data_IF_569660968927
#
_entry.id   IF_569660968927
#
_cell.length_a   1.000
_cell.length_b   1.000
_cell.length_c   1.000
_cell.angle_alpha   90.00
_cell.angle_beta   90.00
_cell.angle_gamma   90.00
#
_symmetry.space_group_name_H-M   'P 1'
#
loop_
_entity.id
_entity.type
_entity.pdbx_description
1 polymer ?
#
# COMPACT_ATOMS: atom_id res chain seq x y z
N UNK A 1 -25.91 -7.90 46.41
CA UNK A 1 -26.21 -6.66 47.70
C UNK A 1 -27.67 -6.72 48.54
N UNK A 2 -28.03 -6.84 49.24
CA UNK A 2 -29.31 -6.29 49.46
C UNK A 2 -29.51 -4.82 49.65
N UNK A 3 -30.50 -4.40 49.11
CA UNK A 3 -30.71 -2.82 48.71
C UNK A 3 -30.83 -2.68 50.45
N UNK A 4 -30.26 -1.38 50.97
CA UNK A 4 -30.64 -0.96 52.47
C UNK A 4 -31.72 -0.66 52.79
N UNK A 5 -33.18 -1.31 53.23
CA UNK A 5 -34.29 -1.15 54.01
C UNK A 5 -33.86 0.24 54.61
N UNK A 6 -34.75 1.44 54.09
CA UNK A 6 -35.00 2.30 55.00
C UNK A 6 -35.76 2.05 55.94
N UNK A 7 -36.03 1.49 57.14
CA UNK A 7 -37.14 0.93 57.62
C UNK A 7 -38.21 2.09 57.96
N UNK A 8 -39.57 1.80 57.73
CA UNK A 8 -40.60 2.69 57.82
C UNK A 8 -40.57 3.96 59.44
N UNK A 9 -40.75 5.08 59.43
CA UNK A 9 -40.77 5.48 60.49
C UNK A 9 -42.20 5.25 61.53
N UNK A 10 -41.29 5.32 62.66
CA UNK A 10 -41.94 5.13 64.39
C UNK A 10 -43.58 5.57 63.84
N UNK A 11 -44.57 5.21 63.97
CA UNK A 11 -45.91 5.66 64.19
C UNK A 11 -46.33 5.69 65.45
N UNK A 12 -46.75 6.93 65.71
CA UNK A 12 -47.81 7.21 67.15
C UNK A 12 -49.44 8.40 67.19
N UNK A 13 -49.81 7.40 67.86
CA UNK A 13 -51.06 8.23 67.38
C UNK A 13 -51.13 9.48 68.19
N UNK A 14 -50.95 10.57 67.82
CA UNK A 14 -50.62 12.06 68.31
C UNK A 14 -52.47 12.68 68.71
N UNK A 15 -53.67 12.27 68.92
CA UNK A 15 -54.57 12.52 68.96
C UNK A 15 -54.90 12.50 70.56
N UNK A 16 -54.58 11.63 71.13
CA UNK A 16 -54.46 11.46 72.97
C UNK A 16 -53.15 11.58 73.48
N UNK A 17 -52.45 11.93 73.00
CA UNK A 17 -50.70 11.04 73.52
C UNK A 17 -51.17 12.07 74.80
N UNK A 18 -49.82 11.42 76.00
CA UNK A 18 -49.44 12.13 77.45
C UNK A 18 -48.24 13.03 76.98
N UNK A 19 -47.49 13.68 77.59
CA UNK A 19 -46.57 14.43 77.49
C UNK A 19 -45.24 13.05 77.85
N UNK A 20 -45.57 12.19 78.26
CA UNK A 20 -44.29 10.86 78.66
C UNK A 20 -43.80 10.42 77.11
N UNK A 21 -45.78 10.07 76.54
CA UNK A 21 -45.47 9.40 75.77
C UNK A 21 -44.97 10.02 74.34
N UNK A 22 -45.43 11.57 74.06
CA UNK A 22 -44.75 12.25 73.05
C UNK A 22 -43.07 12.03 73.51
N UNK A 23 -42.09 12.63 74.54
CA UNK A 23 -41.16 12.43 74.80
C UNK A 23 -40.44 11.02 74.19
N UNK A 24 -41.27 10.15 74.52
CA UNK A 24 -40.91 8.75 74.31
C UNK A 24 -40.96 8.52 72.67
N UNK A 25 -41.38 9.28 71.98
CA UNK A 25 -41.76 8.94 70.42
C UNK A 25 -40.60 10.11 70.11
N UNK A 26 -40.29 11.37 70.34
CA UNK A 26 -38.71 11.82 70.10
C UNK A 26 -37.78 10.75 70.45
N UNK A 27 -37.74 10.71 71.49
CA UNK A 27 -36.47 9.85 71.90
C UNK A 27 -36.27 8.74 70.67
N UNK A 28 -37.30 7.83 70.06
CA UNK A 28 -37.16 6.82 69.14
C UNK A 28 -37.17 7.23 68.02
N UNK A 29 -37.70 8.52 67.24
CA UNK A 29 -37.53 9.39 66.15
C UNK A 29 -35.75 10.03 65.98
N UNK A 30 -35.03 10.37 67.44
CA UNK A 30 -33.69 11.04 67.07
C UNK A 30 -32.93 9.34 67.41
N UNK A 31 -33.19 8.61 67.90
CA UNK A 31 -32.36 6.78 67.53
C UNK A 31 -32.66 6.84 66.28
N UNK A 32 -33.79 6.60 65.74
CA UNK A 32 -33.93 6.67 64.11
C UNK A 32 -32.58 7.34 63.32
N UNK A 33 -33.05 9.08 63.34
CA UNK A 33 -31.94 9.48 62.59
C UNK A 33 -30.59 8.98 62.89
N UNK A 34 -30.64 9.03 64.20
CA UNK A 34 -28.49 8.49 64.36
C UNK A 34 -28.47 7.34 63.69
N UNK A 35 -29.36 6.03 63.38
CA UNK A 35 -29.30 5.25 62.72
C UNK A 35 -28.83 4.88 61.32
N UNK A 36 -29.83 6.15 60.69
CA UNK A 36 -29.95 6.21 59.34
C UNK A 36 -28.65 7.30 58.80
N UNK A 37 -28.32 8.22 59.55
CA UNK A 37 -27.16 8.75 59.40
C UNK A 37 -26.07 7.84 59.78
N UNK A 38 -25.56 7.06 60.36
CA UNK A 38 -24.70 5.58 60.37
C UNK A 38 -24.92 4.88 59.39
N UNK A 39 -25.79 4.39 58.82
CA UNK A 39 -26.32 3.58 57.62
C UNK A 39 -26.00 4.38 56.10
N UNK A 40 -26.22 5.85 56.03
CA UNK A 40 -25.78 6.36 55.62
C UNK A 40 -24.02 6.70 55.26
N UNK A 41 -23.72 7.24 56.04
CA UNK A 41 -22.46 7.45 56.62
C UNK A 41 -21.55 6.39 56.28
N UNK A 42 -22.14 4.65 56.90
CA UNK A 42 -21.44 3.61 56.19
C UNK A 42 -21.57 3.72 54.80
N UNK A 43 -22.63 3.57 53.90
CA UNK A 43 -23.14 3.60 52.58
C UNK A 43 -21.59 4.07 52.18
N UNK A 44 -21.74 5.36 52.50
CA UNK A 44 -20.84 6.48 51.45
C UNK A 44 -19.43 6.18 52.07
N UNK A 45 -19.08 5.52 52.95
CA UNK A 45 -17.58 5.10 53.34
C UNK A 45 -17.22 4.19 52.40
N UNK A 46 -18.26 3.01 52.31
CA UNK A 46 -18.76 1.77 51.71
C UNK A 46 -18.57 1.96 49.98
N UNK A 47 -18.91 3.26 49.50
CA UNK A 47 -18.89 3.51 47.80
C UNK A 47 -17.10 3.59 47.80
N UNK A 48 -16.71 2.13 47.65
CA UNK A 48 -15.40 1.73 47.05
C UNK A 48 -15.75 2.06 45.60
N UNK A 49 -14.41 2.50 44.99
CA UNK A 49 -14.57 2.73 43.45
C UNK A 49 -15.00 1.41 42.91
N UNK A 50 -15.14 0.09 43.37
CA UNK A 50 -15.75 -0.44 42.36
C UNK A 50 -17.51 -0.51 41.68
N UNK A 51 -17.53 0.31 42.44
CA UNK A 51 -19.26 0.71 42.38
C UNK A 51 -19.37 1.75 41.67
N UNK A 52 -18.55 2.28 40.92
CA UNK A 52 -18.67 3.65 39.98
C UNK A 52 -18.64 3.30 38.71
N UNK A 53 -20.07 3.15 38.34
CA UNK A 53 -20.16 2.43 36.75
C UNK A 53 -20.00 3.42 35.57
N UNK A 54 -19.79 4.98 35.95
CA UNK A 54 -19.90 6.18 35.15
C UNK A 54 -18.58 7.27 35.86
N UNK A 55 -18.12 8.02 35.21
CA UNK A 55 -17.12 8.88 35.71
C UNK A 55 -17.08 9.75 34.53
N UNK A 56 -17.62 11.09 34.34
CA UNK A 56 -17.15 12.22 33.37
C UNK A 56 -17.42 11.59 32.05
N UNK A 57 -18.41 11.40 31.57
CA UNK A 57 -19.05 10.16 30.09
C UNK A 57 -18.16 9.14 30.19
N UNK A 58 -17.36 8.36 30.87
CA UNK A 58 -16.82 7.41 30.95
C UNK A 58 -17.27 6.20 31.35
N UNK A 59 -17.59 5.35 30.75
CA UNK A 59 -18.21 3.34 31.77
C UNK A 59 -16.85 3.07 32.13
N UNK A 60 -17.31 2.82 33.31
CA UNK A 60 -16.07 1.50 33.99
C UNK A 60 -16.70 0.56 34.45
N UNK A 61 -16.09 -0.47 33.96
CA UNK A 61 -16.90 -1.76 33.99
C UNK A 61 -15.14 -2.86 35.15
N UNK A 62 -15.89 -3.67 35.99
CA UNK A 62 -14.35 -4.83 36.18
C UNK A 62 -13.40 -5.23 34.35
N UNK A 63 -13.94 -5.16 33.75
CA UNK A 63 -13.03 -5.70 32.61
C UNK A 63 -13.25 -4.45 31.63
N UNK A 64 -13.70 -3.51 31.72
CA UNK A 64 -13.62 -2.12 30.56
C UNK A 64 -13.27 -0.74 31.24
N UNK A 65 -12.84 -0.43 30.44
CA UNK A 65 -13.18 1.57 30.68
C UNK A 65 -13.42 2.02 28.91
N UNK A 66 -14.64 2.75 28.75
CA UNK A 66 -14.42 2.74 27.80
C UNK A 66 -15.55 4.01 27.88
N UNK A 67 -15.55 4.67 26.76
CA UNK A 67 -16.84 6.13 26.56
C UNK A 67 -17.60 5.55 26.45
N UNK A 68 -19.06 6.34 26.85
CA UNK A 68 -20.06 6.06 26.84
C UNK A 68 -20.98 5.60 25.68
N UNK A 69 -20.43 6.46 24.55
CA UNK A 69 -20.52 5.99 23.25
C UNK A 69 -20.17 4.70 22.60
N UNK A 70 -18.75 4.33 23.60
CA UNK A 70 -18.26 3.33 23.33
C UNK A 70 -16.90 3.41 21.62
N UNK A 71 -17.17 4.40 21.52
CA UNK A 71 -15.78 4.86 20.49
C UNK A 71 -14.31 4.36 20.50
N UNK A 72 -14.35 5.02 21.85
CA UNK A 72 -12.59 4.66 22.34
C UNK A 72 -12.87 4.11 24.47
N UNK A 73 -11.78 3.00 24.07
CA UNK A 73 -11.28 2.52 25.08
C UNK A 73 -10.54 1.27 25.62
N UNK A 74 -10.46 0.59 26.42
CA UNK A 74 -9.78 0.06 27.17
C UNK A 74 -10.12 -1.50 27.69
N UNK A 75 -9.96 -2.81 27.05
CA UNK A 75 -10.76 -3.94 27.54
C UNK A 75 -9.85 -4.93 28.06
N UNK A 76 -9.51 -5.25 29.17
CA UNK A 76 -9.13 -6.47 29.92
C UNK A 76 -10.20 -8.02 29.76
N UNK A 77 -10.81 -7.67 29.28
CA UNK A 77 -11.87 -8.84 28.77
C UNK A 77 -11.22 -10.32 28.33
N UNK A 78 -10.89 -11.30 28.92
CA UNK A 78 -10.05 -12.98 28.78
C UNK A 78 -10.82 -13.70 27.80
N UNK A 79 -11.01 -13.79 26.71
CA UNK A 79 -11.31 -14.69 25.95
C UNK A 79 -10.84 -16.04 25.38
N UNK A 80 -11.11 -17.06 25.01
CA UNK A 80 -10.01 -17.78 24.35
C UNK A 80 -9.43 -17.35 22.56
N UNK A 81 -9.96 -16.09 22.46
CA UNK A 81 -10.26 -15.40 21.03
C UNK A 81 -8.52 -14.21 21.26
N UNK A 82 -8.14 -14.01 20.41
CA UNK A 82 -7.40 -12.75 20.37
C UNK A 82 -8.13 -11.13 20.64
N UNK A 83 -8.63 -11.46 21.90
CA UNK A 83 -9.13 -10.01 22.58
C UNK A 83 -8.77 -8.56 22.11
N UNK A 84 -9.75 -7.41 21.75
CA UNK A 84 -9.14 -6.35 21.65
C UNK A 84 -9.19 -5.59 22.77
N UNK A 85 -7.56 -5.60 23.09
CA UNK A 85 -7.39 -4.44 24.18
C UNK A 85 -7.04 -3.18 24.41
N UNK A 86 -7.19 -2.43 23.48
CA UNK A 86 -7.42 -1.10 23.28
C UNK A 86 -8.02 -0.59 21.80
N UNK A 87 -9.03 0.74 21.81
CA UNK A 87 -9.57 0.96 20.43
C UNK A 87 -9.85 2.46 20.38
N UNK A 88 -9.99 2.55 19.04
CA UNK A 88 -10.75 4.02 18.65
C UNK A 88 -11.84 3.85 17.64
N UNK A 89 -12.53 4.54 17.39
CA UNK A 89 -13.50 4.78 15.94
C UNK A 89 -14.60 3.45 15.72
N UNK A 90 -15.18 3.66 16.72
CA UNK A 90 -16.81 2.73 16.73
C UNK A 90 -16.56 1.20 16.46
N UNK A 91 -16.02 0.66 18.18
CA UNK A 91 -16.00 -0.66 18.46
C UNK A 91 -17.68 -1.16 18.66
N UNK A 92 -18.65 -0.45 18.64
CA UNK A 92 -19.85 -1.11 18.51
C UNK A 92 -20.41 -2.06 17.18
N UNK A 93 -19.71 -1.92 16.02
CA UNK A 93 -20.10 -2.70 14.83
C UNK A 93 -18.96 -3.91 14.59
N UNK A 94 -18.16 -3.83 15.75
CA UNK A 94 -16.98 -4.67 16.10
C UNK A 94 -15.88 -4.73 15.21
N UNK A 95 -15.46 -3.64 14.30
CA UNK A 95 -14.30 -3.60 13.46
C UNK A 95 -13.82 -1.92 13.68
N UNK A 96 -13.40 -1.44 15.07
CA UNK A 96 -12.83 -0.45 15.33
C UNK A 96 -11.75 -0.16 14.62
N UNK A 97 -11.62 1.20 13.96
CA UNK A 97 -10.41 1.80 12.91
C UNK A 97 -9.16 1.70 13.37
N UNK A 98 -9.11 1.93 14.54
CA UNK A 98 -7.61 2.14 15.68
C UNK A 98 -8.29 0.56 16.31
N UNK A 99 -6.99 -0.83 16.52
CA UNK A 99 -7.27 -1.51 17.58
C UNK A 99 -5.96 -2.35 17.87
N UNK A 100 -5.43 -2.73 19.27
CA UNK A 100 -4.41 -3.64 19.71
C UNK A 100 -5.69 -4.32 20.60
N UNK A 101 -4.77 -5.79 19.82
CA UNK A 101 -5.25 -7.03 20.21
C UNK A 101 -4.60 -7.62 21.98
N UNK A 102 -4.65 -9.04 22.41
CA UNK A 102 -4.33 -9.24 23.42
C UNK A 102 -2.85 -9.46 22.88
N UNK A 103 -2.77 -10.20 21.63
CA UNK A 103 -1.28 -10.67 20.72
C UNK A 103 -0.18 -9.51 20.63
N UNK A 104 -1.05 -8.51 20.70
CA UNK A 104 0.18 -6.93 20.92
C UNK A 104 0.08 -6.53 19.15
N UNK A 105 -1.48 -7.24 18.47
CA UNK A 105 -0.82 -6.10 16.85
C UNK A 105 -1.85 -5.33 16.86
N UNK A 106 -1.25 -4.02 16.34
CA UNK A 106 -2.28 -3.02 16.10
C UNK A 106 -2.55 -3.08 14.87
N UNK A 107 -3.82 -2.62 14.61
CA UNK A 107 -4.62 -2.56 13.17
C UNK A 107 -5.11 -1.17 13.07
N UNK A 108 -4.48 -0.54 11.97
CA UNK A 108 -5.15 1.14 11.69
C UNK A 108 -5.50 0.93 10.42
N UNK A 109 -6.79 1.45 9.93
CA UNK A 109 -7.08 1.52 8.69
C UNK A 109 -7.23 3.75 8.57
N UNK A 110 -7.08 3.84 7.52
CA UNK A 110 -7.42 5.30 7.19
C UNK A 110 -5.85 6.36 8.06
N UNK A 111 -4.92 5.78 8.57
CA UNK A 111 -4.08 6.60 9.32
C UNK A 111 -3.35 7.29 8.20
N UNK A 112 -2.87 8.58 9.01
CA UNK A 112 -2.16 9.35 8.46
C UNK A 112 -0.79 10.01 9.59
N UNK A 113 0.08 9.49 9.14
CA UNK A 113 1.27 10.07 9.75
C UNK A 113 2.08 11.16 8.96
N UNK A 114 1.94 11.93 10.04
CA UNK A 114 2.15 13.69 9.49
C UNK A 114 3.02 14.05 10.23
N UNK A 115 4.16 15.02 9.45
CA UNK A 115 5.29 16.12 10.35
C UNK A 115 4.10 17.76 10.45
N UNK A 116 4.29 17.97 11.79
CA UNK A 116 3.17 18.94 11.83
C UNK A 116 4.12 20.51 11.78
N UNK A 117 5.94 19.93 11.14
CA UNK A 117 6.32 20.95 10.56
C UNK A 117 6.28 21.29 9.82
N UNK A 118 6.58 20.36 8.78
CA UNK A 118 6.71 20.41 7.53
C UNK A 118 5.34 20.00 6.52
N UNK A 119 4.63 19.40 6.91
CA UNK A 119 3.34 18.71 6.29
C UNK A 119 3.49 17.41 4.89
N UNK A 120 4.77 17.10 5.59
CA UNK A 120 5.43 15.86 4.86
C UNK A 120 4.13 14.96 5.57
N UNK A 121 3.73 14.04 5.05
CA UNK A 121 3.14 12.89 5.53
C UNK A 121 3.10 11.50 4.68
N UNK A 122 2.43 10.25 5.32
CA UNK A 122 2.54 9.35 4.77
C UNK A 122 1.04 8.46 5.37
N UNK A 123 0.25 8.63 3.88
CA UNK A 123 -0.86 7.79 4.28
C UNK A 123 -1.00 6.52 3.75
N UNK A 124 -1.77 5.29 4.71
CA UNK A 124 -2.02 4.17 3.85
C UNK A 124 -3.80 4.34 4.04
N UNK A 125 -4.28 4.24 2.47
CA UNK A 125 -5.68 3.87 2.02
C UNK A 125 -5.97 2.83 1.12
N UNK A 126 -7.33 2.98 0.90
CA UNK A 126 -7.91 1.60 -0.39
C UNK A 126 -6.95 1.67 -1.35
N UNK A 127 -6.35 2.52 -1.88
CA UNK A 127 -5.70 2.91 -2.86
C UNK A 127 -3.58 2.27 -2.58
N UNK A 128 -3.34 2.44 -1.04
CA UNK A 128 -2.83 1.82 -1.16
C UNK A 128 -1.58 2.55 -0.11
N UNK A 129 -0.09 2.77 -0.63
CA UNK A 129 0.86 3.40 0.61
C UNK A 129 1.21 4.77 -0.27
N UNK A 130 1.10 5.92 0.71
CA UNK A 130 1.60 6.78 -0.39
C UNK A 130 2.55 7.78 0.40
N UNK A 131 3.19 8.38 0.36
CA UNK A 131 4.30 9.20 1.03
C UNK A 131 4.12 10.54 0.08
N UNK A 132 3.95 11.87 0.75
CA UNK A 132 4.21 13.15 0.42
C UNK A 132 4.81 13.96 0.83
N UNK A 133 5.16 15.51 0.34
CA UNK A 133 6.59 16.24 0.75
C UNK A 133 5.83 17.22 1.37
N UNK A 134 6.54 18.12 1.78
CA UNK A 134 5.70 19.52 2.37
C UNK A 134 4.93 20.04 1.50
N UNK A 135 5.05 20.43 0.25
CA UNK A 135 4.00 20.95 -0.82
C UNK A 135 3.11 20.47 -1.18
N UNK A 136 2.51 19.19 -0.56
CA UNK A 136 1.53 17.98 -0.38
C UNK A 136 1.59 17.66 -1.99
N UNK A 137 3.16 16.90 -2.73
CA UNK A 137 3.31 16.64 -4.10
C UNK A 137 3.47 15.03 -3.32
N UNK A 138 3.07 14.11 -4.18
CA UNK A 138 2.87 12.60 -3.81
C UNK A 138 4.23 12.60 -4.23
N UNK A 139 5.30 11.75 -3.58
CA UNK A 139 6.78 11.24 -3.94
C UNK A 139 6.73 9.59 -4.30
N UNK A 140 5.93 9.04 -3.28
CA UNK A 140 6.78 7.18 -3.58
C UNK A 140 4.75 7.07 -3.37
N UNK A 141 4.30 6.11 -4.62
CA UNK A 141 3.40 5.23 -4.07
C UNK A 141 3.57 3.93 -4.49
N UNK A 142 3.21 3.14 -3.58
CA UNK A 142 2.74 1.37 -2.99
C UNK A 142 1.21 1.08 -3.14
N UNK A 143 0.38 0.68 -4.63
CA UNK A 143 -0.87 0.45 -4.40
C UNK A 143 -0.88 0.57 -5.91
N UNK A 144 -2.65 0.57 -6.13
CA UNK A 144 -2.84 0.72 -7.22
C UNK A 144 -3.33 2.11 -7.49
N UNK A 145 -2.83 2.46 -8.63
CA UNK A 145 -3.05 3.92 -9.78
C UNK A 145 -4.46 3.88 -10.02
N UNK A 146 -4.88 5.54 -9.58
CA UNK A 146 -5.86 5.98 -9.88
C UNK A 146 -6.25 5.71 -11.28
N UNK A 147 -4.76 6.28 -12.12
CA UNK A 147 -5.01 6.03 -13.79
C UNK A 147 -4.96 4.53 -13.89
N UNK A 148 -3.94 3.91 -13.88
CA UNK A 148 -3.50 2.45 -13.97
C UNK A 148 -4.80 1.47 -13.81
N UNK A 149 -5.00 1.08 -12.93
CA UNK A 149 -5.71 0.37 -11.77
C UNK A 149 -4.36 -0.97 -11.95
N UNK A 150 -3.36 -0.50 -11.80
CA UNK A 150 -2.01 -1.59 -11.81
C UNK A 150 -1.07 -1.43 -10.21
N UNK A 151 -1.07 -2.73 -9.25
CA UNK A 151 -0.02 -2.79 -8.44
C UNK A 151 0.80 -2.06 -9.13
N UNK A 152 1.86 -0.67 -8.80
CA UNK A 152 2.82 -0.15 -8.73
C UNK A 152 3.84 0.20 -7.69
N UNK A 153 5.13 0.42 -7.79
CA UNK A 153 5.85 1.38 -6.81
C UNK A 153 6.45 2.66 -7.85
N UNK A 154 6.12 3.27 -7.21
CA UNK A 154 5.77 4.54 -8.15
C UNK A 154 7.09 5.42 -7.58
N UNK A 155 8.39 6.34 -8.41
CA UNK A 155 8.43 7.19 -7.88
C UNK A 155 8.41 8.55 -8.43
N UNK A 156 7.97 9.41 -8.12
CA UNK A 156 7.78 10.80 -8.30
C UNK A 156 8.86 11.89 -8.45
N UNK A 157 8.79 13.09 -9.88
CA UNK A 157 9.38 14.27 -9.16
C UNK A 157 8.69 15.71 -8.02
N UNK A 158 9.86 16.70 -8.16
CA UNK A 158 8.99 17.91 -7.46
C UNK A 158 7.64 18.73 -8.84
N UNK A 159 7.64 18.05 -9.91
CA UNK A 159 6.27 18.44 -9.86
C UNK A 159 4.76 17.51 -10.02
N UNK A 160 5.70 16.46 -9.53
CA UNK A 160 4.63 15.15 -9.10
C UNK A 160 4.77 14.41 -10.28
N UNK A 161 5.30 14.38 -11.32
CA UNK A 161 5.05 13.42 -12.36
C UNK A 161 5.87 12.32 -12.72
N UNK A 162 5.36 11.13 -12.77
CA UNK A 162 6.24 9.73 -12.46
C UNK A 162 7.53 9.91 -13.12
N UNK A 163 8.60 9.33 -12.41
CA UNK A 163 9.77 9.42 -12.92
C UNK A 163 10.14 7.78 -12.87
N UNK A 164 9.85 6.96 -12.09
CA UNK A 164 10.14 5.34 -12.17
C UNK A 164 9.05 4.97 -12.12
N UNK A 165 8.50 3.74 -12.58
CA UNK A 165 7.16 2.66 -12.35
C UNK A 165 7.79 1.28 -12.30
N UNK A 166 7.45 0.73 -11.54
CA UNK A 166 7.62 -0.88 -11.44
C UNK A 166 6.55 -1.40 -11.69
N UNK A 167 6.39 -1.99 -12.34
CA UNK A 167 4.51 -2.45 -12.55
C UNK A 167 4.60 -4.00 -12.36
N UNK A 168 3.65 -4.62 -11.42
CA UNK A 168 3.47 -6.07 -11.52
C UNK A 168 2.02 -6.61 -11.78
N UNK A 169 2.16 -7.07 -12.93
CA UNK A 169 1.09 -7.62 -14.07
C UNK A 169 -0.02 -6.60 -14.54
N UNK A 170 0.43 -6.00 -15.46
CA UNK A 170 -0.97 -5.07 -15.94
C UNK A 170 -0.35 -5.22 -17.67
N UNK A 171 -1.90 -5.09 -18.02
CA UNK A 171 -2.18 -4.54 -18.79
C UNK A 171 -1.69 -2.83 -19.15
N UNK A 172 -1.68 -2.72 -20.60
CA UNK A 172 -1.48 -1.50 -20.83
C UNK A 172 -0.50 -0.60 -20.27
N UNK A 173 0.64 -0.84 -20.85
CA UNK A 173 1.56 0.40 -21.57
C UNK A 173 1.32 1.05 -22.84
N UNK A 174 1.01 -0.49 -23.70
CA UNK A 174 0.82 -0.31 -25.05
C UNK A 174 -0.30 -1.33 -25.50
N UNK A 175 -1.28 -1.36 -24.43
CA UNK A 175 -2.55 -2.40 -24.91
C UNK A 175 -2.03 -4.25 -25.05
N UNK A 176 -1.26 -4.30 -24.43
CA UNK A 176 -0.77 -5.72 -23.91
C UNK A 176 -0.40 -5.72 -22.72
N UNK A 177 -0.89 -7.07 -22.02
CA UNK A 177 -0.34 -7.45 -20.76
C UNK A 177 1.22 -7.80 -20.75
N UNK A 178 1.87 -7.14 -20.29
CA UNK A 178 3.28 -7.29 -19.73
C UNK A 178 3.52 -7.65 -18.53
N UNK A 179 4.26 -8.25 -17.73
CA UNK A 179 5.03 -8.56 -16.58
C UNK A 179 5.99 -7.59 -16.61
N UNK A 180 6.75 -7.10 -15.28
CA UNK A 180 7.70 -6.91 -14.79
C UNK A 180 8.82 -5.92 -15.89
N UNK A 181 7.60 -4.29 -15.81
CA UNK A 181 7.95 -3.20 -16.35
C UNK A 181 9.55 -2.26 -15.79
N UNK A 182 10.15 -1.69 -15.93
CA UNK A 182 10.86 -0.86 -15.41
C UNK A 182 10.72 0.72 -16.47
N UNK A 183 9.75 1.51 -16.10
CA UNK A 183 9.81 2.76 -16.88
C UNK A 183 10.52 3.59 -16.57
N UNK A 184 10.97 4.36 -17.46
CA UNK A 184 12.01 5.72 -16.72
C UNK A 184 11.32 7.37 -17.58
N UNK A 185 10.79 8.65 -16.84
CA UNK A 185 10.54 9.23 -17.25
C UNK A 185 11.22 9.78 -18.43
N UNK A 186 12.31 9.07 -18.84
CA UNK A 186 13.17 9.86 -20.01
C UNK A 186 13.14 9.26 -21.22
N UNK A 187 11.52 8.54 -21.40
CA UNK A 187 11.00 7.94 -22.28
C UNK A 187 11.61 6.64 -23.11
N UNK A 188 12.38 6.37 -21.72
CA UNK A 188 12.94 4.93 -22.24
C UNK A 188 12.35 3.80 -21.39
N UNK A 189 11.99 2.26 -21.24
CA UNK A 189 11.10 1.57 -20.67
C UNK A 189 11.88 -0.21 -21.06
N UNK A 190 12.38 -0.44 -20.10
CA UNK A 190 12.78 -1.89 -20.10
C UNK A 190 11.68 -2.60 -19.60
N UNK A 191 11.17 -3.87 -20.43
CA UNK A 191 10.66 -4.77 -20.01
C UNK A 191 11.17 -6.12 -20.20
N UNK A 192 10.88 -7.28 -19.23
CA UNK A 192 11.20 -8.26 -18.72
C UNK A 192 10.01 -8.96 -18.51
N UNK A 193 9.83 -9.87 -19.55
CA UNK A 193 8.30 -10.69 -20.13
C UNK A 193 8.57 -11.88 -19.67
N UNK A 194 7.38 -12.64 -19.41
CA UNK A 194 7.64 -14.05 -18.65
C UNK A 194 8.04 -14.96 -19.72
N UNK A 195 8.23 -14.25 -21.11
CA UNK A 195 9.09 -15.69 -22.31
C UNK A 195 10.01 -15.86 -22.22
N UNK A 196 10.89 -14.79 -21.04
CA UNK A 196 12.39 -14.85 -20.47
C UNK A 196 12.62 -13.40 -21.47
N UNK A 197 12.08 -12.97 -22.15
CA UNK A 197 12.78 -11.67 -23.27
C UNK A 197 12.94 -10.35 -23.04
N UNK A 198 14.02 -10.04 -22.90
CA UNK A 198 14.42 -8.99 -22.18
C UNK A 198 14.17 -7.77 -23.46
N UNK A 199 13.55 -6.60 -23.44
CA UNK A 199 13.62 -5.53 -23.89
C UNK A 199 13.93 -4.24 -23.75
N UNK A 200 14.64 -3.37 -24.15
CA UNK A 200 14.56 -1.49 -24.53
C UNK A 200 14.51 -0.85 -25.10
N UNK A 201 13.04 0.12 -24.93
CA UNK A 201 12.41 0.57 -26.07
C UNK A 201 12.94 2.07 -25.64
N UNK A 202 12.35 3.10 -26.41
CA UNK A 202 12.81 4.25 -26.68
C UNK A 202 11.29 5.03 -26.44
N UNK A 203 11.12 6.27 -26.94
CA UNK A 203 9.43 7.19 -26.36
C UNK A 203 8.89 6.49 -27.72
N UNK A 204 9.84 6.63 -29.00
CA UNK A 204 9.04 6.32 -30.16
C UNK A 204 8.83 4.49 -30.07
N UNK A 205 8.83 3.95 -29.30
CA UNK A 205 9.03 2.47 -29.40
C UNK A 205 9.97 2.03 -29.87
N UNK A 206 11.16 2.55 -30.62
CA UNK A 206 12.17 1.73 -30.82
C UNK A 206 12.93 1.31 -30.30
N UNK A 207 13.92 0.46 -30.49
CA UNK A 207 14.64 -0.03 -29.33
C UNK A 207 15.43 -1.82 -29.97
N UNK A 208 16.23 -2.54 -28.76
CA UNK A 208 16.59 -3.44 -28.67
C UNK A 208 15.84 -4.63 -28.27
N UNK A 209 15.82 -5.68 -28.27
CA UNK A 209 15.60 -6.98 -27.82
C UNK A 209 16.53 -8.18 -27.70
N UNK A 210 16.41 -9.10 -26.20
CA UNK A 210 16.95 -9.83 -26.53
C UNK A 210 15.74 -10.91 -26.62
N UNK A 211 16.03 -11.78 -26.85
CA UNK A 211 14.75 -13.35 -26.83
C UNK A 211 15.28 -14.42 -26.09
N UNK A 212 14.46 -14.80 -24.71
CA UNK A 212 14.61 -16.06 -24.45
C UNK A 212 14.43 -17.28 -25.10
N UNK A 213 13.96 -17.02 -26.62
CA UNK A 213 13.85 -18.35 -27.04
C UNK A 213 14.31 -17.86 -28.74
N UNK A 214 15.20 -18.50 -28.90
CA UNK A 214 15.83 -18.68 -30.01
C UNK A 214 17.49 -17.55 -30.25
N UNK A 215 17.79 -17.04 -29.39
CA UNK A 215 19.04 -16.63 -28.97
C UNK A 215 19.59 -15.64 -30.10
N UNK A 216 18.67 -14.69 -30.65
CA UNK A 216 18.99 -13.63 -31.85
C UNK A 216 18.77 -12.47 -31.34
N UNK A 217 19.83 -11.47 -30.55
CA UNK A 217 19.35 -9.86 -30.64
C UNK A 217 18.39 -9.45 -31.91
N UNK A 218 17.68 -8.55 -31.24
CA UNK A 218 16.90 -8.04 -32.77
C UNK A 218 16.68 -6.74 -32.00
N UNK A 219 16.75 -5.97 -32.99
CA UNK A 219 16.32 -3.96 -33.27
C UNK A 219 14.85 -3.62 -34.00
N UNK A 220 14.09 -3.16 -33.78
CA UNK A 220 13.53 -2.51 -33.95
C UNK A 220 12.92 -0.99 -34.23
N UNK A 221 12.90 -0.08 -35.05
CA UNK A 221 12.46 1.37 -35.09
C UNK A 221 11.27 1.50 -34.97
N UNK A 222 10.09 0.98 -34.27
CA UNK A 222 8.62 1.02 -34.25
C UNK A 222 8.21 0.17 -33.17
N UNK A 223 9.01 -0.70 -33.06
CA UNK A 223 8.57 -1.72 -31.70
C UNK A 223 7.38 -2.51 -32.37
N UNK A 224 7.36 -2.35 -33.35
CA UNK A 224 6.06 -3.23 -34.11
C UNK A 224 6.60 -4.69 -34.83
N UNK A 225 7.58 -4.15 -35.58
CA UNK A 225 8.57 -4.91 -36.23
C UNK A 225 10.13 -5.20 -36.02
N UNK A 226 10.55 -6.40 -35.80
CA UNK A 226 11.44 -6.90 -35.27
C UNK A 226 12.62 -7.65 -36.47
N UNK A 227 13.65 -7.29 -36.37
CA UNK A 227 14.97 -7.57 -37.19
C UNK A 227 16.16 -8.28 -36.62
N UNK A 228 16.37 -9.39 -36.65
CA UNK A 228 17.55 -9.87 -36.22
C UNK A 228 19.14 -9.13 -36.67
N UNK A 229 19.54 -9.20 -35.47
CA UNK A 229 21.14 -8.39 -35.70
C UNK A 229 22.15 -9.86 -36.43
N UNK A 230 22.77 -9.59 -37.45
CA UNK A 230 23.60 -10.55 -38.26
C UNK A 230 24.59 -10.97 -36.99
N UNK A 231 25.03 -12.28 -36.93
CA UNK A 231 26.19 -13.01 -36.22
C UNK A 231 27.58 -12.27 -37.12
N UNK A 232 28.73 -11.99 -36.46
CA UNK A 232 29.62 -12.10 -36.80
C UNK A 232 30.55 -13.72 -37.77
N UNK A 233 29.95 -14.71 -37.21
CA UNK A 233 30.37 -15.83 -38.49
C UNK A 233 29.64 -15.58 -39.77
N UNK A 234 28.39 -14.99 -39.67
CA UNK A 234 27.52 -14.51 -41.39
C UNK A 234 28.12 -13.10 -41.85
N UNK A 235 28.89 -12.09 -41.15
CA UNK A 235 29.10 -10.96 -41.63
C UNK A 235 30.63 -11.53 -42.31
N UNK A 236 31.39 -12.57 -41.59
CA UNK A 236 32.90 -13.06 -42.02
C UNK A 236 32.30 -13.95 -43.03
N UNK A 237 31.76 -14.94 -43.03
CA UNK A 237 31.44 -15.56 -44.52
C UNK A 237 31.27 -14.79 -45.61
N UNK A 238 30.29 -13.63 -45.16
CA UNK A 238 30.45 -12.28 -46.57
C UNK A 238 31.57 -11.95 -46.97
N UNK A 239 32.59 -11.66 -46.03
CA UNK A 239 33.97 -10.58 -45.92
C UNK A 239 34.62 -11.97 -47.21
N UNK A 240 34.55 -13.29 -46.69
CA UNK A 240 35.28 -13.97 -47.41
C UNK A 240 34.94 -14.16 -48.94
N UNK A 241 33.14 -14.84 -49.13
CA UNK A 241 32.70 -14.87 -50.15
C UNK A 241 32.72 -13.28 -51.12
N UNK A 242 33.26 -11.72 -50.30
CA UNK A 242 33.60 -10.85 -51.06
C UNK A 242 34.87 -10.91 -51.64
N UNK A 243 35.70 -11.75 -50.83
CA UNK A 243 37.40 -11.73 -51.78
C UNK A 243 37.31 -13.17 -52.51
N UNK A 244 36.52 -14.06 -52.24
CA UNK A 244 36.55 -15.47 -53.43
C UNK A 244 35.91 -14.39 -54.79
N UNK A 245 34.87 -13.98 -54.63
CA UNK A 245 34.06 -12.92 -55.79
C UNK A 245 35.04 -12.69 -56.72
N UNK A 246 36.20 -11.70 -56.46
CA UNK A 246 37.62 -11.14 -56.88
C UNK A 246 38.16 -11.82 -57.53
N UNK A 247 37.92 -13.64 -57.44
CA UNK A 247 38.34 -14.49 -58.19
C UNK A 247 37.30 -15.56 -59.17
N UNK A 248 36.18 -15.68 -58.73
CA UNK A 248 35.20 -16.38 -59.25
C UNK A 248 33.63 -16.14 -59.25
N UNK A 249 33.31 -14.89 -59.31
CA UNK A 249 31.78 -14.35 -59.68
C UNK A 249 30.35 -14.90 -59.09
N UNK A 250 30.90 -15.59 -57.74
CA UNK A 250 29.43 -16.02 -57.22
C UNK A 250 29.20 -15.26 -56.08
N UNK A 251 27.94 -13.96 -56.69
CA UNK A 251 26.98 -13.02 -55.86
C UNK A 251 26.04 -13.90 -54.74
N UNK A 252 26.33 -13.26 -53.81
CA UNK A 252 25.36 -13.57 -52.19
C UNK A 252 25.28 -13.89 -51.13
N UNK A 253 26.61 -14.98 -51.16
CA UNK A 253 26.34 -16.01 -49.99
C UNK A 253 27.16 -16.03 -48.69
N UNK A 254 26.60 -14.64 -47.94
CA UNK A 254 26.65 -14.83 -46.32
C UNK A 254 25.89 -14.26 -45.42
N UNK A 255 25.62 -12.81 -45.63
CA UNK A 255 24.33 -12.43 -45.01
C UNK A 255 22.85 -12.56 -45.33
N UNK A 256 22.18 -13.05 -45.24
CA UNK A 256 20.47 -12.96 -45.80
C UNK A 256 20.06 -11.71 -45.61
N UNK A 257 19.56 -11.17 -47.12
CA UNK A 257 18.98 -10.12 -47.12
C UNK A 257 17.92 -9.87 -45.84
N UNK A 258 17.83 -8.64 -45.58
CA UNK A 258 16.83 -8.13 -44.66
C UNK A 258 17.43 -7.97 -42.58
N UNK A 259 19.05 -8.28 -42.95
CA UNK A 259 19.54 -8.57 -41.76
C UNK A 259 19.97 -7.18 -41.90
N UNK A 260 20.02 -6.17 -40.15
CA UNK A 260 20.44 -4.96 -40.15
C UNK A 260 22.10 -4.92 -40.30
N UNK A 261 22.96 -4.34 -40.54
CA UNK A 261 24.44 -4.31 -40.25
C UNK A 261 24.65 -2.87 -40.14
N UNK A 262 25.29 -2.91 -38.89
CA UNK A 262 26.33 -1.29 -38.71
C UNK A 262 27.30 -1.10 -39.36
N UNK A 263 26.72 0.02 -40.07
CA UNK A 263 27.61 0.91 -41.10
C UNK A 263 28.85 1.90 -40.27
N UNK A 264 30.62 1.56 -40.57
CA UNK A 264 31.11 2.59 -40.64
C UNK A 264 31.63 3.58 -41.76
N UNK A 265 32.37 4.58 -41.58
CA UNK A 265 32.77 5.48 -42.08
C UNK A 265 34.09 5.02 -42.68
N UNK A 266 34.88 6.27 -43.68
CA UNK A 266 36.31 5.12 -43.86
C UNK A 266 37.31 5.59 -42.99
N UNK A 267 36.93 6.78 -41.80
CA UNK A 267 37.69 7.06 -40.33
C UNK A 267 36.98 6.58 -39.04
N UNK A 268 36.30 5.49 -39.68
CA UNK A 268 35.45 4.26 -38.50
C UNK A 268 35.08 4.86 -37.74
N UNK A 269 33.80 6.16 -38.26
CA UNK A 269 33.17 6.51 -37.14
C UNK A 269 31.66 5.94 -37.48
N UNK A 270 30.71 5.41 -36.42
CA UNK A 270 29.76 4.86 -36.24
C UNK A 270 28.20 5.89 -37.43
N UNK A 271 28.62 5.40 -38.45
CA UNK A 271 27.00 5.89 -39.85
C UNK A 271 25.92 5.36 -39.24
N UNK A 272 25.64 4.18 -38.25
CA UNK A 272 23.93 3.69 -38.23
C UNK A 272 24.21 2.50 -38.95
N UNK A 273 22.98 1.94 -38.72
CA UNK A 273 22.50 0.80 -39.12
C UNK A 273 21.79 0.83 -40.15
N UNK A 274 21.99 0.10 -41.68
CA UNK A 274 21.17 -0.10 -42.45
C UNK A 274 20.92 -1.66 -42.79
N UNK A 275 19.65 -1.77 -43.58
CA UNK A 275 18.88 -2.74 -43.77
C UNK A 275 19.85 -3.56 -45.01
N UNK A 276 20.72 -4.57 -44.92
CA UNK A 276 21.10 -5.26 -46.13
C UNK A 276 20.10 -6.17 -47.21
N UNK A 277 20.42 -5.10 -48.15
CA UNK A 277 19.63 -5.78 -49.53
C UNK A 277 20.63 -6.11 -50.45
N UNK A 278 20.07 -7.36 -50.46
CA UNK A 278 21.19 -8.11 -52.06
C UNK A 278 21.49 -7.39 -52.93
N UNK A 279 22.60 -7.29 -53.89
CA UNK A 279 22.46 -6.48 -54.66
C UNK A 279 21.86 -7.20 -56.19
N UNK A 280 22.10 -6.41 -57.27
CA UNK A 280 21.05 -6.85 -57.74
C UNK A 280 22.55 -7.68 -58.88
N UNK A 281 21.89 -8.69 -59.70
CA UNK A 281 22.95 -9.26 -60.36
C UNK A 281 23.47 -8.39 -62.07
N UNK A 282 24.44 -8.64 -61.34
CA UNK A 282 25.29 -7.64 -62.68
C UNK A 282 26.49 -8.65 -63.06
N UNK A 283 26.61 -8.39 -64.48
CA UNK A 283 27.44 -9.31 -65.65
C UNK A 283 28.93 -9.02 -65.25
N UNK A 284 29.99 -9.27 -65.17
CA UNK A 284 31.33 -8.84 -65.28
C UNK A 284 31.62 -9.47 -66.76
N UNK A 285 32.30 -8.29 -67.67
CA UNK A 285 33.11 -8.66 -68.83
C UNK A 285 34.76 -8.83 -68.13
N UNK A 286 35.40 -10.26 -68.32
CA UNK A 286 36.23 -10.53 -68.27
C UNK A 286 37.12 -10.61 -69.27
N UNK A 287 37.52 -9.36 -69.35
CA UNK A 287 38.97 -9.64 -70.66
C UNK A 287 40.09 -9.64 -70.24
#
# INVERSE_FOLDING_TARGET
MSTPKFGELPQMNVQNASLEELRAYVGQLQNHLIKLQRDLKYTLETLDYENIFDVGGWRVTPDQLASKDGDVGMSTEDTAADDIRFWAGDAKDGSPKFKVTKGGIATLIEMILSSVASGERVVIDSTGFHSYDSSGIERLTIGTTPAEGAKALIGRDTAGAAQSVYTYATATVDGSSRTGQFITAHGCVVIMDSSGSVRMLDAGAGGFRALGVGNRPQISTNGLSWNDIAYKSEVDAKATSGASTGSAGGHNHGVTPGRYLMTYDSAGVELGLELWVAASDHSHTQT
#
